data_IF_762088254795
#
_entry.id   IF_762088254795
#
_cell.length_a   1.000
_cell.length_b   1.000
_cell.length_c   1.000
_cell.angle_alpha   90.00
_cell.angle_beta   90.00
_cell.angle_gamma   90.00
#
_symmetry.space_group_name_H-M   'P 1'
#
loop_
_entity.id
_entity.type
_entity.pdbx_description
1 polymer ?
#
# COMPACT_ATOMS: atom_id res chain seq x y z
N UNK A 1 -13.16 -17.81 2.69
CA UNK A 1 -12.05 -17.11 2.17
C UNK A 1 -12.21 -15.62 2.43
N UNK A 2 -12.94 -15.17 2.58
CA UNK A 2 -13.16 -14.30 3.01
C UNK A 2 -12.82 -13.32 4.43
N UNK A 3 -13.04 -14.70 4.91
CA UNK A 3 -12.59 -14.53 6.41
C UNK A 3 -11.28 -14.70 6.68
N UNK A 4 -10.77 -14.90 6.24
CA UNK A 4 -8.85 -15.24 5.96
C UNK A 4 -8.54 -13.26 5.34
N UNK A 5 -9.10 -13.21 4.45
CA UNK A 5 -8.36 -11.99 3.55
C UNK A 5 -8.63 -10.81 4.88
N UNK A 6 -9.99 -11.03 5.22
CA UNK A 6 -10.20 -9.88 6.65
C UNK A 6 -9.54 -9.81 7.69
N UNK A 7 -9.12 -10.52 8.19
CA UNK A 7 -8.09 -11.21 9.02
C UNK A 7 -6.85 -10.46 8.96
N UNK A 8 -6.29 -10.89 7.57
CA UNK A 8 -5.10 -10.20 6.98
C UNK A 8 -5.42 -8.35 6.88
N UNK A 9 -6.17 -7.93 6.34
CA UNK A 9 -6.42 -6.59 6.42
C UNK A 9 -6.54 -5.83 7.34
N UNK A 10 -7.08 -6.82 8.90
CA UNK A 10 -7.14 -6.17 10.24
C UNK A 10 -5.29 -6.55 10.75
N UNK A 11 -4.99 -7.03 10.35
CA UNK A 11 -3.22 -7.50 10.69
C UNK A 11 -2.40 -6.74 10.18
N UNK A 12 -2.68 -6.24 8.56
CA UNK A 12 -2.10 -5.18 7.99
C UNK A 12 -1.71 -3.52 8.50
N UNK A 13 -3.59 -3.46 8.61
CA UNK A 13 -3.63 -1.77 9.46
C UNK A 13 -3.24 -1.66 10.51
N UNK A 14 -2.95 -2.95 11.57
CA UNK A 14 -2.15 -2.98 13.20
C UNK A 14 -0.99 -2.59 12.73
N UNK A 15 -0.34 -3.46 11.71
CA UNK A 15 1.09 -3.15 11.47
C UNK A 15 1.38 -1.57 10.79
N UNK A 16 0.39 -1.27 9.79
CA UNK A 16 1.00 -0.21 9.10
C UNK A 16 0.71 1.03 10.20
N UNK A 17 -0.58 1.07 11.32
CA UNK A 17 -0.39 2.15 12.79
C UNK A 17 0.88 1.83 13.53
N UNK A 18 1.25 0.91 13.53
CA UNK A 18 2.43 0.27 14.50
C UNK A 18 3.47 1.53 13.78
N UNK A 19 3.79 1.19 12.57
CA UNK A 19 4.77 1.74 11.86
C UNK A 19 4.54 3.18 11.87
N UNK A 20 3.50 3.55 11.35
CA UNK A 20 3.15 5.38 11.15
C UNK A 20 3.19 6.01 12.81
N UNK A 21 2.76 5.14 14.20
CA UNK A 21 3.34 5.14 15.44
C UNK A 21 4.76 5.33 15.62
N UNK A 22 5.51 4.44 15.68
CA UNK A 22 6.61 4.64 15.29
C UNK A 22 7.43 5.99 14.63
N UNK A 23 6.71 6.14 13.70
CA UNK A 23 7.48 7.30 12.21
C UNK A 23 7.54 8.42 13.23
N UNK A 24 6.44 8.64 14.04
CA UNK A 24 5.79 9.83 14.71
C UNK A 24 6.66 9.99 16.00
N UNK A 25 6.54 8.43 16.88
CA UNK A 25 7.52 8.39 18.05
C UNK A 25 9.13 9.04 17.95
N UNK A 26 9.61 8.82 17.02
CA UNK A 26 10.89 8.90 16.63
C UNK A 26 11.02 10.60 16.26
N UNK A 27 10.18 10.71 15.36
CA UNK A 27 10.14 12.55 15.34
C UNK A 27 10.32 13.20 16.65
N UNK A 28 9.50 12.90 17.64
CA UNK A 28 9.11 13.65 18.70
C UNK A 28 10.59 13.17 19.67
N UNK A 29 10.99 12.01 19.86
CA UNK A 29 12.00 11.79 20.52
C UNK A 29 13.48 12.42 20.02
N UNK A 30 13.79 12.47 18.56
CA UNK A 30 14.58 13.39 18.10
C UNK A 30 14.98 14.92 17.78
N UNK A 31 13.04 15.34 18.50
CA UNK A 31 13.15 16.83 18.73
C UNK A 31 14.32 17.13 19.79
N UNK A 32 14.75 16.70 20.33
CA UNK A 32 15.86 16.93 21.49
C UNK A 32 17.50 17.50 20.38
N UNK A 33 17.13 17.18 19.04
CA UNK A 33 18.29 17.47 18.24
C UNK A 33 17.47 18.02 17.14
N UNK A 34 17.92 19.12 16.47
CA UNK A 34 17.74 20.50 15.76
C UNK A 34 17.32 19.40 14.22
N UNK A 35 17.42 18.74 14.18
CA UNK A 35 17.40 17.65 12.75
C UNK A 35 16.20 17.47 12.57
N UNK A 36 15.18 17.10 14.04
CA UNK A 36 13.82 15.50 13.48
C UNK A 36 13.19 15.79 12.64
N UNK A 37 12.91 17.13 11.78
CA UNK A 37 11.57 17.55 10.67
C UNK A 37 12.24 17.00 9.56
N UNK A 38 13.75 16.85 9.40
CA UNK A 38 14.23 15.88 8.03
C UNK A 38 14.00 14.80 8.01
N UNK A 39 14.38 14.37 9.36
CA UNK A 39 14.27 12.80 9.58
C UNK A 39 12.74 11.77 9.29
N UNK A 40 11.75 12.94 9.55
CA UNK A 40 10.61 12.28 9.38
C UNK A 40 10.44 12.60 7.36
N UNK A 41 11.13 13.49 7.17
CA UNK A 41 10.54 13.67 5.44
C UNK A 41 12.10 12.36 5.09
N UNK A 42 12.73 11.61 5.40
CA UNK A 42 13.59 10.70 4.79
C UNK A 42 13.00 9.64 4.96
N UNK A 43 12.51 9.31 6.32
CA UNK A 43 11.70 8.20 6.70
C UNK A 43 10.41 7.97 6.12
N UNK A 44 9.97 8.77 5.62
CA UNK A 44 8.62 8.87 4.60
C UNK A 44 9.25 8.49 2.92
N UNK A 45 10.14 9.15 2.71
CA UNK A 45 10.84 8.49 1.02
C UNK A 45 11.42 7.49 0.64
N UNK A 46 12.06 7.02 2.15
CA UNK A 46 12.10 5.91 2.23
C UNK A 46 11.30 4.45 1.97
N UNK A 47 10.39 4.97 2.39
CA UNK A 47 9.19 3.96 3.11
C UNK A 47 8.20 4.32 1.62
N UNK A 48 8.34 5.25 0.83
CA UNK A 48 7.80 5.09 -0.58
C UNK A 48 8.43 4.21 -1.65
N UNK A 49 9.69 4.08 -1.26
CA UNK A 49 10.63 3.59 -2.34
C UNK A 49 10.43 2.49 -1.88
N UNK A 50 10.89 1.47 -0.64
CA UNK A 50 10.51 0.17 -0.35
C UNK A 50 9.14 0.34 -1.05
N UNK A 51 8.27 0.39 -0.28
CA UNK A 51 6.90 0.52 -0.88
C UNK A 51 6.40 0.20 -2.42
N UNK A 52 7.29 0.64 -2.81
CA UNK A 52 7.08 0.91 -4.92
C UNK A 52 7.67 -0.66 -4.99
N UNK A 53 9.22 -0.87 -4.52
CA UNK A 53 10.23 -1.74 -5.02
C UNK A 53 9.09 -2.95 -5.02
N UNK A 54 8.60 -3.28 -3.68
CA UNK A 54 7.92 -4.56 -3.08
C UNK A 54 6.85 -4.45 -3.54
N UNK A 55 6.26 -3.79 -3.96
CA UNK A 55 5.16 -3.07 -4.82
C UNK A 55 4.89 -3.69 -6.21
N UNK A 56 5.82 -3.31 -6.74
CA UNK A 56 6.11 -4.06 -8.11
C UNK A 56 6.79 -5.32 -8.17
N UNK A 57 7.48 -6.14 -7.20
CA UNK A 57 7.98 -7.42 -6.78
C UNK A 57 6.44 -8.42 -6.88
N UNK A 58 5.65 -7.28 -5.89
CA UNK A 58 4.37 -8.33 -5.79
C UNK A 58 3.28 -8.07 -6.75
N UNK A 59 3.37 -7.55 -8.01
CA UNK A 59 2.52 -7.01 -8.99
C UNK A 59 2.98 -8.19 -10.14
N UNK A 60 4.52 -8.31 -10.21
CA UNK A 60 5.66 -8.92 -11.08
C UNK A 60 4.38 -10.54 -10.74
N UNK A 61 5.30 -10.61 -10.15
CA UNK A 61 4.69 -12.34 -8.81
C UNK A 61 2.99 -12.90 -8.96
N UNK A 62 2.65 -11.80 -9.10
CA UNK A 62 1.16 -11.73 -9.32
C UNK A 62 0.81 -12.28 -10.60
N UNK A 63 1.41 -11.89 -11.79
CA UNK A 63 0.96 -11.97 -13.44
C UNK A 63 2.05 -12.82 -13.66
N UNK A 64 3.23 -13.38 -13.63
CA UNK A 64 3.95 -14.56 -13.44
C UNK A 64 3.64 -15.76 -13.09
N UNK A 65 3.82 -16.09 -11.50
CA UNK A 65 3.83 -17.25 -11.14
C UNK A 65 2.33 -17.59 -10.33
N UNK A 66 1.48 -16.51 -9.93
CA UNK A 66 0.07 -16.69 -9.48
C UNK A 66 -0.76 -16.26 -10.20
N UNK A 67 -0.77 -16.79 -11.85
CA UNK A 67 -1.80 -16.38 -13.17
C UNK A 67 -2.73 -17.18 -12.69
N UNK A 68 -2.59 -18.12 -13.03
CA UNK A 68 -3.95 -19.07 -12.86
C UNK A 68 -4.57 -19.75 -11.30
N UNK A 69 -3.85 -21.31 -11.58
CA UNK A 69 -4.33 -22.03 -9.93
C UNK A 69 -3.48 -21.45 -8.77
N UNK A 70 -2.91 -20.77 -8.58
CA UNK A 70 -2.91 -20.32 -7.35
C UNK A 70 -3.02 -19.20 -7.05
N UNK A 71 -3.51 -18.57 -7.88
CA UNK A 71 -3.85 -16.70 -7.27
C UNK A 71 -5.12 -16.46 -6.28
N UNK A 72 -5.80 -18.18 -5.87
CA UNK A 72 -5.90 -17.48 -4.12
C UNK A 72 -5.22 -17.67 -3.64
N UNK A 73 -4.12 -17.66 -3.64
CA UNK A 73 -2.89 -18.29 -2.46
C UNK A 73 -2.27 -16.74 -2.02
N UNK A 74 -1.67 -16.59 -3.59
CA UNK A 74 -1.55 -15.17 -3.53
C UNK A 74 -2.63 -13.72 -2.36
N UNK A 75 -3.38 -14.36 -2.80
CA UNK A 75 -4.66 -13.41 -2.58
C UNK A 75 -4.98 -13.44 -0.76
N UNK A 76 -4.66 -14.59 0.10
CA UNK A 76 -4.95 -14.79 0.82
C UNK A 76 -3.18 -14.33 1.54
N UNK A 77 -2.14 -13.90 0.90
CA UNK A 77 -0.53 -13.86 1.83
C UNK A 77 -1.18 -12.46 2.69
N UNK A 78 -0.60 -12.59 3.64
CA UNK A 78 -0.35 -11.59 4.42
C UNK A 78 0.09 -10.22 3.94
N UNK A 79 1.55 -10.50 3.49
CA UNK A 79 2.70 -9.70 2.66
C UNK A 79 1.80 -9.31 1.07
N UNK A 80 1.28 -9.62 0.38
CA UNK A 80 -0.11 -9.69 -0.93
C UNK A 80 -0.88 -8.17 -0.37
N UNK A 81 -1.96 -8.56 0.61
CA UNK A 81 -2.50 -7.71 1.43
C UNK A 81 -1.85 -5.90 1.78
N UNK A 82 -0.74 -6.37 2.60
CA UNK A 82 0.01 -5.27 3.45
C UNK A 82 0.76 -4.30 2.54
N UNK A 83 1.34 -4.94 1.70
CA UNK A 83 1.83 -4.30 0.53
C UNK A 83 0.68 -3.39 -0.31
N UNK A 84 -0.70 -3.79 -0.81
CA UNK A 84 -1.35 -2.67 -1.36
C UNK A 84 -2.14 -1.69 -0.38
N UNK A 85 -2.21 -2.10 0.88
CA UNK A 85 -2.74 -1.35 1.94
C UNK A 85 -1.95 0.03 2.85
N UNK A 86 -0.44 -0.26 2.47
CA UNK A 86 0.69 0.17 2.48
C UNK A 86 0.87 1.41 1.93
N UNK A 87 0.65 0.88 0.24
CA UNK A 87 0.80 1.69 -0.40
C UNK A 87 0.52 2.97 -0.77
N UNK A 88 -1.16 2.63 -0.58
CA UNK A 88 -2.47 3.35 -0.51
C UNK A 88 -2.61 4.27 0.92
N UNK A 89 -1.46 3.99 2.20
CA UNK A 89 -1.02 4.47 3.61
C UNK A 89 -0.54 5.89 3.30
N UNK A 90 0.50 5.65 2.31
CA UNK A 90 1.56 6.79 2.23
C UNK A 90 1.36 7.31 1.12
N UNK A 91 0.11 7.03 0.26
CA UNK A 91 -0.45 7.50 -0.63
C UNK A 91 -1.54 8.95 -0.02
N UNK A 92 -1.68 8.29 0.75
CA UNK A 92 -2.94 9.31 1.49
C UNK A 92 -2.69 10.37 2.48
N UNK A 93 -1.36 9.96 2.95
CA UNK A 93 -0.63 10.64 3.94
C UNK A 93 0.71 11.77 2.97
N UNK A 94 0.67 11.65 1.93
CA UNK A 94 1.16 12.52 0.59
C UNK A 94 0.13 13.31 0.31
N UNK A 95 -1.24 13.09 -0.22
CA UNK A 95 -2.64 13.87 -0.28
C UNK A 95 -2.40 14.68 1.14
N UNK A 96 -2.31 14.14 2.48
CA UNK A 96 -2.61 15.30 3.26
C UNK A 96 -1.36 16.34 3.80
N UNK A 97 -0.35 15.44 3.67
CA UNK A 97 0.38 16.84 3.14
C UNK A 97 0.81 17.82 2.60
N UNK A 98 0.18 17.32 1.37
CA UNK A 98 0.13 18.40 0.18
C UNK A 98 -1.32 19.37 0.66
N UNK A 99 -2.01 19.28 1.38
CA UNK A 99 -3.37 19.87 1.25
C UNK A 99 -3.00 20.79 3.05
N UNK A 100 -2.23 19.92 3.59
CA UNK A 100 -1.50 21.30 4.65
C UNK A 100 -0.42 22.04 4.06
N UNK A 101 -0.02 22.17 3.14
CA UNK A 101 1.05 22.84 2.60
C UNK A 101 2.36 22.25 3.54
N UNK A 102 2.72 21.13 3.52
CA UNK A 102 3.59 20.40 4.34
C UNK A 102 4.64 20.22 3.28
N UNK A 103 4.16 19.38 1.72
CA UNK A 103 5.18 19.43 0.62
C UNK A 103 4.76 20.43 -0.57
N UNK A 104 6.17 20.95 -0.63
CA UNK A 104 6.00 21.29 -2.59
C UNK A 104 5.84 19.59 -3.41
N UNK A 105 4.45 20.47 -4.11
CA UNK A 105 4.16 19.43 -5.16
C UNK A 105 5.64 20.13 -6.21
N UNK A 106 6.37 18.67 -6.36
CA UNK A 106 7.73 18.42 -7.41
C UNK A 106 7.23 17.39 -8.01
N UNK A 107 7.25 17.33 -9.31
CA UNK A 107 7.15 16.53 -10.59
C UNK A 107 7.61 15.30 -10.31
N UNK A 108 8.97 15.14 -10.16
CA UNK A 108 9.50 14.03 -9.27
C UNK A 108 8.81 12.93 -8.41
N UNK A 109 8.62 13.57 -7.06
CA UNK A 109 7.46 12.98 -5.59
C UNK A 109 6.27 12.53 -6.69
N UNK A 110 5.34 13.21 -7.38
CA UNK A 110 4.43 13.25 -8.09
C UNK A 110 4.20 11.49 -8.81
N UNK A 111 5.39 11.59 -9.74
CA UNK A 111 5.55 10.19 -10.26
C UNK A 111 5.39 8.85 -9.13
N UNK A 112 6.09 9.19 -8.23
CA UNK A 112 6.48 7.82 -7.76
C UNK A 112 5.04 7.63 -6.53
N UNK A 113 4.43 8.98 -6.30
CA UNK A 113 3.02 8.60 -5.35
C UNK A 113 1.67 7.93 -6.74
N UNK A 114 2.33 8.73 -8.34
CA UNK A 114 0.98 8.18 -8.89
C UNK A 114 1.39 6.37 -9.10
N UNK A 115 3.00 5.66 -9.27
CA UNK A 115 2.99 4.79 -9.14
C UNK A 115 2.41 3.80 -7.93
N UNK A 116 2.92 4.21 -6.71
CA UNK A 116 2.41 3.87 -5.20
C UNK A 116 0.13 3.89 -5.44
N UNK A 117 -0.40 4.87 -6.15
CA UNK A 117 -1.42 4.89 -6.67
C UNK A 117 -1.94 3.53 -7.59
N UNK A 118 -1.18 2.84 -8.83
CA UNK A 118 -1.43 2.38 -9.10
C UNK A 118 -1.34 1.20 -8.65
N UNK A 119 -0.29 0.26 -8.24
CA UNK A 119 0.07 -0.48 -7.43
C UNK A 119 -1.20 -0.79 -6.39
N UNK A 120 -1.52 0.27 -5.88
CA UNK A 120 -2.87 -0.31 -4.94
C UNK A 120 -3.69 -0.25 -5.33
N UNK A 121 -4.57 0.35 -6.56
CA UNK A 121 -5.62 0.16 -7.36
C UNK A 121 -5.36 -1.39 -8.19
N UNK A 122 -4.49 -1.54 -8.55
CA UNK A 122 -3.70 -2.95 -9.38
C UNK A 122 -4.11 -4.29 -8.08
N UNK A 123 -3.66 -4.05 -6.51
CA UNK A 123 -4.12 -5.29 -5.65
C UNK A 123 -5.27 -5.13 -5.33
N UNK A 124 -5.49 -4.01 -4.87
CA UNK A 124 -7.02 -4.09 -4.16
C UNK A 124 -7.96 -4.48 -5.16
N UNK A 125 -7.91 -4.14 -6.65
CA UNK A 125 -9.08 -4.65 -7.92
C UNK A 125 -8.76 -6.26 -7.57
N UNK A 126 -7.12 -6.58 -7.48
CA UNK A 126 -7.36 -8.16 -7.53
C UNK A 126 -7.61 -8.59 -6.40
N UNK A 127 -7.56 -8.19 -5.19
CA UNK A 127 -8.06 -9.04 -4.17
C UNK A 127 -9.78 -9.33 -3.96
N UNK A 128 -10.26 -7.98 -4.30
CA UNK A 128 -11.97 -7.86 -3.95
C UNK A 128 -12.56 -8.36 -5.10
N UNK A 129 -12.15 -8.09 -6.60
CA UNK A 129 -12.79 -8.44 -7.78
C UNK A 129 -12.57 -10.10 -7.87
N UNK A 130 -13.86 -10.46 -7.86
CA UNK A 130 -14.09 -12.09 -8.00
C UNK A 130 -14.35 -12.89 -9.09
N UNK A 131 -13.97 -13.42 -9.72
CA UNK A 131 -14.48 -14.08 -11.00
C UNK A 131 -15.11 -14.41 -11.20
N UNK A 132 -15.87 -15.52 -10.26
CA UNK A 132 -17.09 -15.97 -10.24
C UNK A 132 -18.43 -14.87 -10.34
N UNK A 133 -17.97 -13.81 -9.31
CA UNK A 133 -19.12 -13.09 -9.42
C UNK A 133 -19.52 -12.55 -10.65
N UNK A 134 -18.29 -12.17 -11.50
CA UNK A 134 -18.54 -11.09 -12.95
C UNK A 134 -19.07 -12.22 -13.91
N UNK A 135 -18.77 -13.73 -13.43
CA UNK A 135 -19.47 -14.56 -14.70
C UNK A 135 -20.72 -14.97 -14.49
N UNK A 136 -21.02 -14.73 -12.89
CA UNK A 136 -22.89 -15.17 -12.71
C UNK A 136 -23.50 -13.79 -13.18
N UNK A 137 -22.79 -12.50 -12.99
CA UNK A 137 -23.49 -11.48 -13.75
C UNK A 137 -23.62 -11.49 -15.17
N UNK A 138 -22.53 -12.11 -16.13
CA UNK A 138 -22.54 -12.48 -17.39
C UNK A 138 -23.54 -13.42 -17.60
N UNK A 139 -23.99 -14.44 -16.74
CA UNK A 139 -25.11 -15.39 -16.94
C UNK A 139 -26.19 -14.78 -16.85
N UNK A 140 -26.61 -13.89 -15.55
CA UNK A 140 -27.70 -13.55 -15.49
C UNK A 140 -28.33 -12.11 -16.71
N UNK A 141 -27.35 -11.79 -17.24
CA UNK A 141 -27.46 -10.55 -18.29
C UNK A 141 -27.75 -11.21 -19.51
N UNK A 142 -27.70 -12.71 -20.43
CA UNK A 142 -27.98 -13.68 -21.48
C UNK A 142 -29.29 -14.06 -21.47
#
# INVERSE_FOLDING_TARGET
>A
MKERLYKNIALALVAINIWTLYSFFDYYNATKYSMSSLTLFFNFIDSVFAALAIGIIAVILRLTIFRTKRKKLLKNNFFYVLCGLFNLNLFIIWIVSLLMKLLPLKLESTYFMLGSLIITIFILFDLFLNKNEIRQMEIENT
#
